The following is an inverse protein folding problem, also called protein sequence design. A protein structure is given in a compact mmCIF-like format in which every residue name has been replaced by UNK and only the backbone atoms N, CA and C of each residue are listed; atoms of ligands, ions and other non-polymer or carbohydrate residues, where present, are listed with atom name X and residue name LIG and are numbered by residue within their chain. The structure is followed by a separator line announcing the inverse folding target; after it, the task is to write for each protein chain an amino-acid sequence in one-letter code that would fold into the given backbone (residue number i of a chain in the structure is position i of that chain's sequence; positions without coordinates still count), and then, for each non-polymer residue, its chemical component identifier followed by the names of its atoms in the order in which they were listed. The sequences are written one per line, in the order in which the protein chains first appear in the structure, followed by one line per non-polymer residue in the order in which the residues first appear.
data_IF_852587553063
#
_entry.id   IF_852587553063
#
_cell.length_a   1.000
_cell.length_b   1.000
_cell.length_c   1.000
_cell.angle_alpha   90.00
_cell.angle_beta   90.00
_cell.angle_gamma   90.00
#
_symmetry.space_group_name_H-M   'P 1'
#
loop_
_entity.id
_entity.type
_entity.pdbx_description
1 polymer ?
#
# COMPACT_ATOMS: atom_id res chain seq x y z
N UNK A 1 -11.62 6.22 7.62
CA UNK A 1 -12.27 6.30 6.41
C UNK A 1 -12.10 7.26 5.89
N UNK A 2 -10.91 7.76 4.84
CA UNK A 2 -10.81 9.18 4.17
C UNK A 2 -11.07 9.44 3.00
N UNK A 3 -12.26 10.48 2.93
CA UNK A 3 -12.95 9.82 1.87
C UNK A 3 -12.55 10.49 0.36
N UNK A 4 -11.59 10.89 0.26
CA UNK A 4 -10.52 11.32 -0.69
C UNK A 4 -10.22 10.61 -1.00
N UNK A 5 -9.54 10.01 -0.51
CA UNK A 5 -9.11 8.86 -1.10
C UNK A 5 -9.71 7.42 -1.74
N UNK A 6 -9.21 6.92 -3.17
CA UNK A 6 -10.10 5.93 -4.01
C UNK A 6 -8.75 5.49 -4.49
N UNK A 7 -8.78 4.26 -4.12
CA UNK A 7 -7.78 2.89 -3.99
C UNK A 7 -8.38 2.96 -6.19
N UNK A 8 -7.59 2.82 -7.04
CA UNK A 8 -7.92 2.50 -8.18
C UNK A 8 -7.02 1.48 -8.78
N UNK A 9 -5.76 0.82 -8.34
CA UNK A 9 -4.92 -0.10 -8.85
C UNK A 9 -5.16 -1.31 -7.95
N UNK A 10 -5.33 -2.78 -8.68
CA UNK A 10 -5.16 -3.96 -8.14
C UNK A 10 -3.48 -4.05 -7.14
N UNK A 11 -2.46 -2.99 -7.51
CA UNK A 11 -1.30 -3.08 -7.29
C UNK A 11 -0.71 -4.43 -7.66
N UNK A 12 1.14 -4.02 -7.85
CA UNK A 12 1.67 -4.99 -8.36
C UNK A 12 3.14 -5.02 -6.63
N UNK A 13 3.58 -6.23 -7.37
CA UNK A 13 4.76 -6.78 -6.49
C UNK A 13 5.93 -6.13 -7.36
N UNK A 14 6.86 -5.09 -6.94
CA UNK A 14 7.74 -4.79 -7.41
C UNK A 14 9.16 -5.59 -6.99
N UNK A 15 9.90 -6.43 -7.52
CA UNK A 15 10.79 -7.37 -6.70
C UNK A 15 12.03 -6.91 -6.82
N UNK A 16 12.79 -5.49 -7.29
CA UNK A 16 13.91 -5.29 -7.47
C UNK A 16 13.81 -4.64 -6.15
N UNK A 17 12.85 -3.47 -5.66
CA UNK A 17 12.98 -3.53 -4.30
C UNK A 17 12.07 -3.64 -3.07
N UNK A 18 11.08 -5.22 -3.35
CA UNK A 18 10.83 -5.75 -2.41
C UNK A 18 9.66 -5.02 -1.71
N UNK A 19 8.80 -3.95 -2.44
CA UNK A 19 7.63 -3.52 -2.03
C UNK A 19 6.40 -4.37 -3.00
N UNK A 20 5.40 -3.84 -2.03
CA UNK A 20 3.72 -4.21 -2.73
C UNK A 20 3.70 -2.46 -3.30
N UNK A 21 3.02 -1.88 -5.00
CA UNK A 21 3.21 -0.97 -4.78
C UNK A 21 1.29 -1.21 -5.56
N UNK A 22 0.96 0.13 -4.76
CA UNK A 22 -0.50 0.06 -5.11
C UNK A 22 -0.50 1.95 -5.37
N UNK A 23 -1.63 1.99 -6.60
CA UNK A 23 -1.97 3.33 -7.16
C UNK A 23 -3.54 3.41 -6.59
N UNK A 24 -3.45 5.33 -6.08
CA UNK A 24 -4.97 5.58 -5.53
C UNK A 24 -4.88 6.92 -6.08
N UNK A 25 -6.28 7.35 -5.92
CA UNK A 25 -6.36 8.70 -6.43
C UNK A 25 -6.53 9.34 -4.66
N UNK A 26 -5.87 10.83 -4.46
CA UNK A 26 -6.48 11.47 -3.20
C UNK A 26 -6.88 13.14 -3.92
N UNK A 27 -8.19 13.11 -3.74
CA UNK A 27 -8.44 14.80 -3.93
C UNK A 27 -8.46 15.11 -5.75
N UNK A 28 -8.85 13.79 -6.23
CA UNK A 28 -8.15 13.80 -7.99
C UNK A 28 -6.89 13.65 -8.11
N UNK A 29 -5.57 13.91 -7.46
CA UNK A 29 -4.40 13.12 -8.16
C UNK A 29 -4.12 12.05 -7.54
N UNK A 30 -3.42 11.39 -8.39
CA UNK A 30 -2.63 10.28 -8.75
C UNK A 30 -1.62 10.25 -7.57
N UNK A 31 -1.37 9.10 -6.13
CA UNK A 31 -1.08 8.69 -5.55
C UNK A 31 -0.43 7.16 -5.56
N UNK A 32 0.84 7.38 -5.37
CA UNK A 32 1.54 5.86 -5.24
C UNK A 32 2.32 5.29 -4.01
N UNK A 33 1.42 4.29 -3.43
CA UNK A 33 2.01 3.41 -2.54
C UNK A 33 2.51 2.44 -2.52
N UNK A 34 4.13 2.46 -1.72
CA UNK A 34 4.77 1.22 -1.66
C UNK A 34 5.06 0.79 -0.16
N UNK A 35 4.18 -0.08 -0.32
CA UNK A 35 4.24 -1.19 0.93
C UNK A 35 5.23 -1.87 1.32
N UNK A 36 6.06 -1.96 1.93
CA UNK A 36 7.38 -3.08 2.85
C UNK A 36 6.99 -4.40 3.09
N UNK A 37 7.59 -5.07 2.93
CA UNK A 37 7.56 -6.61 3.68
C UNK A 37 7.48 -6.62 5.37
N UNK A 38 7.59 -5.39 5.94
CA UNK A 38 7.82 -5.73 7.07
C UNK A 38 6.47 -5.10 7.40
N UNK A 39 5.52 -4.13 6.68
CA UNK A 39 4.15 -4.02 6.92
C UNK A 39 3.62 -4.53 6.08
N UNK A 40 3.70 -5.73 5.67
CA UNK A 40 2.83 -6.66 5.32
C UNK A 40 3.09 -7.93 6.21
N UNK A 41 4.38 -7.91 7.00
CA UNK A 41 4.55 -9.14 7.63
C UNK A 41 3.27 -8.53 9.19
N UNK A 42 3.39 -7.49 8.98
CA UNK A 42 2.31 -6.75 10.41
C UNK A 42 1.13 -7.46 10.28
N UNK A 43 0.53 -6.93 8.64
CA UNK A 43 -0.62 -7.24 8.76
C UNK A 43 -1.19 -8.71 8.18
N UNK A 44 -0.33 -9.15 7.84
CA UNK A 44 -0.33 -11.19 7.70
C UNK A 44 -0.51 -11.53 9.15
N UNK A 45 0.47 -10.89 10.10
CA UNK A 45 0.17 -11.32 11.10
C UNK A 45 1.90 -12.56 11.68
N UNK A 46 2.25 -12.80 10.85
CA UNK A 46 3.51 -13.45 10.77
C UNK A 46 4.75 -13.18 9.84
N UNK A 47 5.91 -13.69 10.04
CA UNK A 47 6.89 -13.24 9.14
C UNK A 47 6.87 -14.21 7.47
N UNK A 48 7.21 -13.03 6.45
CA UNK A 48 6.68 -12.89 4.86
C UNK A 48 8.40 -13.45 4.53
N UNK A 49 8.71 -14.23 3.89
CA UNK A 49 9.73 -14.33 3.00
C UNK A 49 9.76 -13.77 1.15
N UNK A 50 10.84 -13.31 0.73
CA UNK A 50 10.72 -13.02 -0.42
C UNK A 50 10.07 -13.62 -1.84
N UNK A 51 9.81 -14.80 -1.29
CA UNK A 51 9.37 -15.99 -2.09
C UNK A 51 8.19 -15.83 -2.02
N UNK A 52 7.37 -15.74 -1.18
CA UNK A 52 6.06 -15.46 -0.72
C UNK A 52 5.06 -14.32 -0.95
N UNK A 53 5.83 -13.35 -0.47
CA UNK A 53 5.82 -12.04 -0.82
C UNK A 53 5.47 -11.47 -2.21
N UNK A 54 5.00 -11.87 -3.11
CA UNK A 54 3.60 -11.56 -4.34
C UNK A 54 2.79 -12.07 -3.74
N UNK A 55 2.36 -13.73 -3.48
CA UNK A 55 1.53 -13.83 -3.26
C UNK A 55 0.39 -13.26 -2.15
N UNK A 56 1.31 -13.86 -0.96
CA UNK A 56 0.86 -13.21 -0.04
C UNK A 56 0.29 -11.35 -0.05
N UNK A 57 1.14 -10.59 -0.95
CA UNK A 57 0.67 -9.10 -1.31
C UNK A 57 -0.68 -9.75 -2.26
N UNK A 58 -1.05 -10.03 -3.02
CA UNK A 58 -2.12 -10.49 -3.24
C UNK A 58 -3.47 -10.45 -2.37
N UNK A 59 -2.98 -11.78 -1.40
CA UNK A 59 -4.04 -12.39 -0.76
C UNK A 59 -4.16 -10.80 0.28
N UNK A 60 -3.04 -9.94 0.52
CA UNK A 60 -3.47 -8.62 1.42
C UNK A 60 -4.14 -7.46 0.85
N UNK A 61 -4.68 -7.43 -0.35
CA UNK A 61 -4.73 -6.40 -0.98
C UNK A 61 -6.05 -5.49 -0.29
N UNK A 62 -6.85 -6.47 0.24
CA UNK A 62 -7.83 -5.42 0.88
C UNK A 62 -7.33 -5.13 2.34
N UNK A 63 -6.89 -5.50 2.81
CA UNK A 63 -6.37 -5.43 4.21
C UNK A 63 -5.45 -4.47 3.78
N UNK A 64 -4.25 -4.45 3.14
CA UNK A 64 -3.50 -3.18 2.48
C UNK A 64 -4.47 -1.86 2.25
N UNK A 65 -5.73 -2.31 1.33
CA UNK A 65 -6.60 -0.98 1.53
C UNK A 65 -7.37 -0.64 2.42
N UNK A 66 -7.34 -0.95 3.28
CA UNK A 66 -7.95 -0.94 4.84
C UNK A 66 -6.83 -0.15 5.78
N UNK A 67 -6.16 -0.63 5.68
CA UNK A 67 -4.78 0.02 5.75
C UNK A 67 -4.44 1.31 5.81
N UNK A 68 -4.20 1.73 4.82
CA UNK A 68 -4.06 2.98 3.71
C UNK A 68 -5.23 3.85 4.65
N UNK A 69 -6.61 3.57 4.34
CA UNK A 69 -7.59 4.06 4.59
C UNK A 69 -8.00 4.64 6.34
N UNK A 70 -7.06 3.73 6.58
CA UNK A 70 -7.19 4.43 8.15
C UNK A 70 -5.81 5.02 9.06
N UNK A 71 -4.69 5.30 7.79
CA UNK A 71 -3.63 5.86 8.23
C UNK A 71 -3.88 7.17 8.22
N UNK A 72 -3.20 8.50 9.17
CA UNK A 72 -3.72 9.72 9.49
C UNK A 72 -3.03 10.17 8.89
N UNK A 73 -2.86 10.62 7.42
CA UNK A 73 -1.78 10.94 6.44
C UNK A 73 -2.13 11.75 5.30
N UNK A 74 -3.26 12.84 5.45
CA UNK A 74 -3.80 13.74 4.80
C UNK A 74 -2.58 14.70 4.39
N UNK A 75 -1.86 15.14 5.12
CA UNK A 75 -0.77 16.37 4.83
C UNK A 75 0.18 15.50 4.16
N UNK A 76 0.60 14.31 4.20
CA UNK A 76 2.06 13.79 3.49
C UNK A 76 0.61 13.56 1.96
N UNK A 77 -0.40 13.36 1.83
CA UNK A 77 -1.10 12.92 0.61
C UNK A 77 -1.12 14.27 0.22
N UNK A 78 -1.31 15.81 0.38
CA UNK A 78 -1.19 16.85 -0.48
C UNK A 78 -0.40 17.38 -0.36
N UNK A 79 1.28 16.78 -0.16
CA UNK A 79 2.50 17.34 -0.50
C UNK A 79 3.14 16.58 -1.38
N UNK A 80 3.01 14.93 -1.40
CA UNK A 80 3.55 13.95 -1.84
C UNK A 80 2.74 13.57 -2.75
N UNK A 81 3.37 12.85 -3.92
CA UNK A 81 2.46 12.10 -4.55
C UNK A 81 3.28 10.40 -4.39
N UNK A 82 4.16 10.06 -3.13
CA UNK A 82 4.40 8.77 -3.39
C UNK A 82 4.84 8.73 -1.97
N UNK A 83 4.01 7.85 -1.33
CA UNK A 83 3.96 7.20 0.28
C UNK A 83 4.76 6.05 0.33
N UNK A 84 5.41 5.40 1.62
CA UNK A 84 5.86 4.77 1.97
C UNK A 84 5.38 4.07 3.09
N UNK A 85 5.17 3.27 3.31
CA UNK A 85 4.58 2.44 4.51
C UNK A 85 4.85 1.33 4.91
#
# INVERSE_FOLDING_TARGET
MNQQLIINDRGNWDKDFQFFVLGAQFSGQDRQFYISMASMSELYGQSINKRQAPDIAIELHFDIEDFIEQLDIEEELASQSVIYC
#
